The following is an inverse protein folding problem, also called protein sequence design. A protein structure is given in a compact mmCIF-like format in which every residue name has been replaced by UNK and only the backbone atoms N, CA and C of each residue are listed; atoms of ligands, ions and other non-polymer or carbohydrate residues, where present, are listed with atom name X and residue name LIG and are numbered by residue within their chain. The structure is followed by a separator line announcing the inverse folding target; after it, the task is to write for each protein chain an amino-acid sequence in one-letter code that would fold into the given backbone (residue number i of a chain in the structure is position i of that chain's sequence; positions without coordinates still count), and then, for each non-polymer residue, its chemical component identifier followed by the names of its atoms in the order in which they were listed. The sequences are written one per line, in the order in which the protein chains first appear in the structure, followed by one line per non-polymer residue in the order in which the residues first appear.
data_IF_734124635109
#
_entry.id   IF_734124635109
#
_cell.length_a   1.000
_cell.length_b   1.000
_cell.length_c   1.000
_cell.angle_alpha   90.00
_cell.angle_beta   90.00
_cell.angle_gamma   90.00
#
_symmetry.space_group_name_H-M   'P 1'
#
loop_
_entity.id
_entity.type
_entity.pdbx_description
1 polymer ?
#
# COMPACT_ATOMS: atom_id res chain seq x y z
N UNK A 1 6.80 28.10 -10.45
CA UNK A 1 7.65 26.48 -9.30
C UNK A 1 5.97 25.44 -8.88
N UNK A 2 6.41 24.27 -9.85
CA UNK A 2 5.06 23.09 -9.46
C UNK A 2 6.36 22.42 -8.43
N UNK A 3 6.17 22.19 -7.14
CA UNK A 3 6.71 21.43 -6.24
C UNK A 3 5.15 20.55 -6.48
N UNK A 4 5.94 19.37 -7.31
CA UNK A 4 4.94 18.12 -6.98
C UNK A 4 5.36 17.23 -6.30
N UNK A 5 4.12 17.29 -5.29
CA UNK A 5 3.86 17.04 -4.18
C UNK A 5 4.17 15.00 -4.04
N UNK A 6 5.65 14.95 -3.80
CA UNK A 6 6.35 13.62 -3.33
C UNK A 6 6.02 13.70 -1.72
N UNK A 7 4.39 13.56 -1.40
CA UNK A 7 4.48 12.99 -0.10
C UNK A 7 4.77 11.63 -0.25
N UNK A 8 4.34 10.61 1.13
CA UNK A 8 5.21 9.67 1.19
C UNK A 8 3.91 8.36 0.22
N UNK A 9 3.15 9.18 -0.42
CA UNK A 9 1.76 8.32 -1.36
C UNK A 9 2.65 8.57 -2.09
N UNK A 10 3.32 9.62 -2.84
CA UNK A 10 3.90 9.48 -4.55
C UNK A 10 5.48 8.40 -4.58
N UNK A 11 5.53 8.42 -3.36
CA UNK A 11 6.61 7.70 -3.64
C UNK A 11 6.23 5.89 -3.59
N UNK A 12 5.41 5.68 -2.78
CA UNK A 12 4.42 4.34 -2.46
C UNK A 12 3.74 4.30 -3.95
N UNK A 13 2.98 5.27 -4.72
CA UNK A 13 2.84 4.94 -6.13
C UNK A 13 3.86 4.22 -7.13
N UNK A 14 5.26 5.19 -7.00
CA UNK A 14 6.15 4.90 -8.12
C UNK A 14 6.32 3.47 -7.61
N UNK A 15 6.76 2.75 -6.29
CA UNK A 15 7.06 2.16 -5.34
C UNK A 15 6.61 0.50 -6.77
N UNK A 16 4.99 0.90 -6.06
CA UNK A 16 3.75 -0.06 -6.87
C UNK A 16 3.87 0.14 -8.87
N UNK A 17 4.21 1.37 -9.47
CA UNK A 17 4.09 0.84 -10.51
C UNK A 17 5.55 0.51 -11.22
N UNK A 18 6.42 0.03 -10.15
CA UNK A 18 7.73 -0.41 -10.72
C UNK A 18 7.31 -2.07 -10.20
N UNK A 19 6.15 -2.60 -10.07
CA UNK A 19 6.13 -3.63 -9.72
C UNK A 19 6.28 -3.96 -8.38
N UNK A 20 5.99 -3.13 -7.39
CA UNK A 20 6.40 -3.87 -5.88
C UNK A 20 4.57 -3.64 -5.42
N UNK A 21 4.08 -4.91 -4.96
CA UNK A 21 2.76 -4.65 -5.34
C UNK A 21 2.00 -5.18 -3.56
N UNK A 22 1.75 -4.51 -2.42
CA UNK A 22 1.16 -4.45 -1.58
C UNK A 22 0.60 -5.86 -1.12
N UNK A 23 0.85 -6.77 -0.48
CA UNK A 23 0.32 -8.08 0.08
C UNK A 23 -0.06 -7.84 1.78
N UNK A 24 -1.22 -8.45 2.32
CA UNK A 24 -0.94 -8.51 3.54
C UNK A 24 -0.83 -10.06 3.97
N UNK A 25 -0.36 -10.40 5.08
CA UNK A 25 -0.28 -11.41 5.78
C UNK A 25 -1.18 -11.61 6.66
N UNK A 26 -2.21 -13.10 6.13
CA UNK A 26 -3.25 -13.14 6.73
C UNK A 26 -3.12 -13.81 8.44
N UNK A 27 -2.19 -14.51 9.01
CA UNK A 27 -1.53 -15.04 9.50
C UNK A 27 -1.07 -13.64 10.83
N UNK A 28 -0.50 -12.78 10.25
CA UNK A 28 -0.53 -11.70 11.10
C UNK A 28 -1.72 -10.49 11.18
N UNK A 29 -2.65 -10.59 10.48
CA UNK A 29 -3.62 -9.93 10.59
C UNK A 29 -4.95 -10.31 11.50
N UNK A 30 -4.47 -11.73 12.06
CA UNK A 30 -5.40 -13.06 13.13
C UNK A 30 -5.09 -11.60 14.23
N UNK A 31 -3.99 -11.11 14.68
CA UNK A 31 -3.23 -10.26 15.88
C UNK A 31 -3.88 -8.82 15.19
N UNK A 32 -4.44 -8.66 14.69
CA UNK A 32 -4.72 -7.01 14.64
C UNK A 32 -5.66 -6.86 15.94
N UNK A 33 -5.52 -5.85 16.07
CA UNK A 33 -6.61 -5.23 17.23
C UNK A 33 -7.96 -5.03 17.12
N UNK A 34 -8.20 -4.34 15.52
CA UNK A 34 -9.39 -4.16 14.97
C UNK A 34 -10.02 -5.30 14.41
N UNK A 35 -10.73 -5.45 14.94
CA UNK A 35 -12.19 -7.11 14.73
C UNK A 35 -12.32 -6.72 13.44
N UNK A 36 -13.22 -5.46 13.50
CA UNK A 36 -14.03 -5.19 11.84
C UNK A 36 -12.47 -5.08 10.73
N UNK A 37 -11.66 -4.39 10.54
CA UNK A 37 -10.68 -4.88 9.80
C UNK A 37 -10.46 -6.23 9.30
N UNK A 38 -10.11 -6.55 10.59
CA UNK A 38 -9.61 -8.06 10.28
C UNK A 38 -10.80 -9.00 9.26
N UNK A 39 -12.24 -8.55 10.05
CA UNK A 39 -12.97 -9.98 9.34
C UNK A 39 -13.30 -8.85 8.10
N UNK A 40 -12.93 -7.73 7.65
CA UNK A 40 -13.14 -7.51 6.18
C UNK A 40 -11.89 -7.87 5.10
N UNK A 41 -10.45 -8.17 5.63
CA UNK A 41 -9.80 -8.43 5.23
C UNK A 41 -9.40 -10.52 5.55
N UNK A 42 -10.10 -10.87 5.98
CA UNK A 42 -10.23 -12.20 6.08
C UNK A 42 -11.87 -12.63 4.84
N UNK A 43 -12.63 -11.75 4.76
CA UNK A 43 -13.82 -11.94 3.39
C UNK A 43 -12.86 -11.82 1.88
N UNK A 44 -12.04 -10.85 1.84
CA UNK A 44 -11.27 -10.54 0.80
C UNK A 44 -10.11 -11.98 0.48
N UNK A 45 -10.17 -11.94 -0.61
CA UNK A 45 -8.70 -12.94 -1.15
C UNK A 45 -7.49 -12.54 -0.78
N UNK A 46 -7.07 -12.98 0.42
CA UNK A 46 -5.61 -12.59 0.34
C UNK A 46 -4.71 -13.13 -1.08
N UNK A 47 -4.72 -14.01 -1.54
CA UNK A 47 -3.92 -14.41 -2.75
C UNK A 47 -3.99 -13.12 -3.75
N UNK A 48 -4.73 -12.36 -3.31
CA UNK A 48 -4.49 -11.08 -4.56
C UNK A 48 -3.93 -10.13 -3.70
N UNK A 49 -3.04 -8.83 -4.78
CA UNK A 49 -2.74 -7.56 -3.56
C UNK A 49 -3.80 -6.77 -3.28
N UNK A 50 -3.33 -5.98 -1.99
CA UNK A 50 -4.14 -5.13 -1.83
C UNK A 50 -4.94 -4.07 -2.71
N UNK A 51 -4.16 -3.83 -3.24
CA UNK A 51 -4.21 -2.77 -4.53
C UNK A 51 -5.92 -3.13 -5.55
N UNK A 52 -5.51 -4.44 -5.40
CA UNK A 52 -6.33 -5.19 -6.79
C UNK A 52 -8.11 -5.56 -6.14
N UNK A 53 -8.41 -5.04 -4.50
CA UNK A 53 -9.44 -4.52 -4.13
C UNK A 53 -9.53 -3.50 -3.86
N UNK A 54 -11.28 -3.35 -3.21
CA UNK A 54 -11.38 -1.79 -3.13
C UNK A 54 -11.08 -1.38 -1.98
N UNK A 55 -10.18 -0.70 -2.00
CA UNK A 55 -9.10 0.12 -1.13
C UNK A 55 -10.08 0.99 0.47
N UNK A 56 -11.55 1.54 -0.70
CA UNK A 56 -12.38 2.25 0.36
C UNK A 56 -12.77 1.70 0.96
N UNK A 57 -13.68 0.46 0.87
CA UNK A 57 -14.35 -0.58 1.48
C UNK A 57 -13.59 -1.37 2.42
N UNK A 58 -12.11 -1.61 2.40
CA UNK A 58 -11.28 -1.93 3.04
C UNK A 58 -11.33 -1.34 4.28
N UNK A 59 -11.26 0.54 3.57
CA UNK A 59 -10.70 1.01 4.92
C UNK A 59 -12.49 1.80 5.19
N UNK A 60 -13.43 1.38 5.14
CA UNK A 60 -14.70 1.63 5.33
C UNK A 60 -14.64 1.82 7.36
N UNK A 61 -15.35 3.06 7.54
CA UNK A 61 -15.42 3.06 9.27
C UNK A 61 -13.71 2.67 10.10
N UNK A 62 -12.59 3.19 9.53
CA UNK A 62 -10.99 3.41 10.19
C UNK A 62 -11.03 4.73 10.54
N UNK A 63 -10.93 5.24 11.26
CA UNK A 63 -11.04 6.24 12.14
C UNK A 63 -9.30 6.56 12.03
N UNK A 64 -8.88 7.62 11.92
CA UNK A 64 -7.32 7.94 12.46
C UNK A 64 -7.06 9.73 12.14
N UNK A 65 -5.62 10.22 11.76
CA UNK A 65 -5.43 11.51 11.64
C UNK A 65 -5.16 11.84 9.69
N UNK A 66 -5.36 11.03 9.53
CA UNK A 66 -5.11 11.24 7.83
C UNK A 66 -6.78 11.14 7.41
N UNK A 67 -7.01 12.18 6.49
CA UNK A 67 -8.29 11.87 6.03
C UNK A 67 -8.26 11.09 4.59
N UNK A 68 -7.17 10.37 4.17
CA UNK A 68 -7.22 9.70 2.93
C UNK A 68 -7.98 8.45 3.61
N UNK A 69 -8.22 7.30 3.31
CA UNK A 69 -8.65 6.04 3.68
C UNK A 69 -7.83 5.03 3.44
N UNK A 70 -7.22 4.95 1.78
CA UNK A 70 -6.33 4.84 1.84
C UNK A 70 -4.81 4.37 2.29
N UNK A 71 -4.96 5.72 3.29
CA UNK A 71 -3.64 6.13 3.71
C UNK A 71 -3.46 5.50 5.26
N UNK A 72 -5.02 5.77 5.92
CA UNK A 72 -5.61 5.05 7.27
C UNK A 72 -5.30 3.63 7.48
N UNK A 73 -5.99 2.85 5.77
CA UNK A 73 -5.71 1.70 5.84
C UNK A 73 -4.71 0.86 5.71
N UNK A 74 -3.72 1.64 5.09
CA UNK A 74 -2.37 1.36 4.89
C UNK A 74 -0.89 1.88 6.20
N UNK A 75 -1.53 2.58 7.00
CA UNK A 75 -0.82 2.85 8.44
C UNK A 75 -1.72 1.67 9.53
N UNK A 76 -2.92 1.52 9.60
CA UNK A 76 -3.85 0.43 10.10
C UNK A 76 -2.79 -1.07 9.90
N UNK A 77 -2.13 -1.30 8.69
CA UNK A 77 -1.61 -2.60 8.47
C UNK A 77 -0.09 -2.79 8.54
N UNK A 78 0.55 -1.09 8.42
CA UNK A 78 1.99 -1.12 8.82
C UNK A 78 2.45 -0.84 10.74
N UNK A 79 1.60 0.25 10.62
CA UNK A 79 1.30 0.29 12.21
C UNK A 79 0.50 0.35 12.62
N UNK A 80 0.15 -1.36 13.05
CA UNK A 80 -1.04 -1.20 13.88
C UNK A 80 -1.15 -0.30 15.24
N UNK A 81 -2.31 0.07 15.60
CA UNK A 81 -2.03 0.85 16.53
C UNK A 81 -0.92 1.98 17.35
N UNK A 82 -0.60 2.67 16.23
CA UNK A 82 0.72 4.06 15.96
C UNK A 82 -0.02 4.87 17.12
N UNK A 83 -1.49 5.08 16.87
CA UNK A 83 -1.85 6.24 17.47
C UNK A 83 -2.17 6.02 19.18
N UNK A 84 -2.12 4.94 19.61
CA UNK A 84 -2.12 4.18 21.13
C UNK A 84 -0.54 4.21 21.74
N UNK A 85 0.73 4.53 20.37
CA UNK A 85 2.06 4.11 21.06
C UNK A 85 2.43 3.05 21.14
N UNK A 86 1.53 1.43 20.60
CA UNK A 86 2.17 0.93 20.37
C UNK A 86 2.75 0.25 19.17
N UNK A 87 3.62 -0.94 19.56
CA UNK A 87 4.71 -0.93 17.95
C UNK A 87 4.45 -2.54 17.84
N UNK A 88 3.98 -2.55 16.93
CA UNK A 88 3.34 -3.96 16.30
C UNK A 88 3.97 -4.10 15.38
N UNK A 89 4.07 -5.41 14.47
CA UNK A 89 4.97 -5.78 13.47
C UNK A 89 4.34 -5.42 12.09
N UNK A 90 5.00 -5.15 11.38
CA UNK A 90 4.13 -4.47 10.40
C UNK A 90 3.37 -5.95 9.41
N UNK A 91 2.04 -5.75 8.88
CA UNK A 91 1.26 -6.86 8.47
C UNK A 91 1.59 -6.76 7.15
N UNK A 92 2.53 -5.70 6.49
CA UNK A 92 2.26 -6.11 4.85
C UNK A 92 3.65 -6.22 4.03
N UNK A 93 3.33 -7.14 3.25
CA UNK A 93 4.50 -7.65 2.46
C UNK A 93 4.83 -7.08 1.09
N UNK A 94 5.60 -6.53 0.53
CA UNK A 94 5.79 -5.95 -0.60
C UNK A 94 6.14 -7.24 -1.55
N UNK A 95 5.41 -7.58 -2.30
CA UNK A 95 6.11 -8.65 -3.39
C UNK A 95 5.76 -7.93 -4.68
N UNK A 96 7.24 -8.71 -5.36
CA UNK A 96 7.87 -7.99 -6.74
C UNK A 96 7.22 -8.31 -7.97
N UNK A 97 6.22 -7.89 -9.05
CA UNK A 97 5.50 -8.50 -9.73
C UNK A 97 6.26 -7.99 -11.08
N UNK A 98 7.09 -8.53 -11.73
CA UNK A 98 7.92 -7.68 -13.29
C UNK A 98 6.79 -7.59 -14.23
N UNK A 99 5.67 -8.75 -14.19
CA UNK A 99 4.69 -8.32 -15.14
C UNK A 99 3.55 -7.45 -15.10
N UNK A 100 3.39 -6.42 -13.72
CA UNK A 100 2.62 -5.64 -13.12
C UNK A 100 3.28 -4.56 -13.55
N UNK A 101 5.01 -4.41 -13.49
CA UNK A 101 5.91 -3.29 -13.57
C UNK A 101 4.87 -2.20 -15.16
N UNK A 102 4.66 -1.28 -14.28
CA UNK A 102 4.47 -0.23 -15.62
C UNK A 102 5.48 -0.10 -15.80
N UNK A 103 6.29 -0.34 -16.68
CA UNK A 103 7.52 0.58 -17.99
C UNK A 103 6.90 1.66 -18.27
N UNK A 104 6.88 2.50 -17.75
CA UNK A 104 7.04 3.41 -18.05
C UNK A 104 8.18 3.64 -19.52
N UNK A 105 7.62 2.93 -20.65
CA UNK A 105 8.10 2.78 -22.70
C UNK A 105 7.93 4.29 -22.66
N UNK A 106 8.41 5.65 -21.99
CA UNK A 106 8.52 6.61 -22.86
C UNK A 106 8.67 6.36 -24.32
N UNK A 107 7.68 6.02 -24.92
CA UNK A 107 7.98 6.65 -26.25
C UNK A 107 8.58 7.80 -26.54
N UNK A 108 9.65 7.68 -26.45
CA UNK A 108 10.46 9.23 -27.03
C UNK A 108 11.38 8.32 -27.93
N UNK A 109 10.73 8.86 -29.44
CA UNK A 109 11.97 8.60 -30.73
C UNK A 109 13.10 9.04 -29.94
N UNK A 110 13.94 7.87 -29.93
CA UNK A 110 15.05 8.65 -30.06
C UNK A 110 15.77 8.41 -28.51
N UNK A 111 16.65 6.87 -28.48
CA UNK A 111 17.97 6.80 -27.01
C UNK A 111 18.58 8.04 -25.89
N UNK A 112 17.96 7.82 -25.15
CA UNK A 112 18.87 8.38 -23.97
C UNK A 112 18.90 7.95 -22.95
N UNK A 113 19.50 6.80 -22.89
CA UNK A 113 20.71 6.27 -21.15
C UNK A 113 20.40 7.55 -20.54
N UNK A 114 19.43 7.58 -18.80
CA UNK A 114 20.14 8.20 -18.09
C UNK A 114 19.13 7.89 -16.81
N UNK A 115 19.54 6.03 -16.57
CA UNK A 115 19.28 5.91 -14.85
C UNK A 115 20.63 5.93 -14.50
N UNK A 116 20.54 7.06 -13.24
CA UNK A 116 21.39 6.99 -12.05
C UNK A 116 21.06 7.50 -11.26
N UNK A 117 20.68 6.99 -10.00
CA UNK A 117 20.70 6.31 -8.35
C UNK A 117 20.65 8.11 -8.01
#
# INVERSE_FOLDING_TARGET
MFSTRNGPSGISLSYMLAGNWPYWSPDQIQNHPDELLRARLNYYDSQKSLVEHDLFSLADGLEGRSTNPVSLLLDSLQHPCADLGMELPCMVEYKHHPEKEVKHSLLTPSNLLIFTI
#
